data_IF_359955492281
#
_entry.id   IF_359955492281
#
_cell.length_a   1.000
_cell.length_b   1.000
_cell.length_c   1.000
_cell.angle_alpha   90.00
_cell.angle_beta   90.00
_cell.angle_gamma   90.00
#
_symmetry.space_group_name_H-M   'P 1'
#
loop_
_entity.id
_entity.type
_entity.pdbx_description
1 polymer ?
#
# COMPACT_ATOMS: atom_id res chain seq x y z
N UNK A 1 -0.51 -19.05 23.41
CA UNK A 1 -1.12 -18.02 23.01
C UNK A 1 -2.58 -19.10 21.98
N UNK A 2 -3.64 -18.59 22.30
CA UNK A 2 -4.82 -19.46 21.12
C UNK A 2 -4.85 -18.51 19.89
N UNK A 3 -4.71 -18.79 18.75
CA UNK A 3 -5.02 -18.12 17.29
C UNK A 3 -6.11 -18.41 17.43
N UNK A 4 -7.05 -17.78 16.93
CA UNK A 4 -8.74 -18.00 16.21
C UNK A 4 -8.42 -17.12 14.70
N UNK A 5 -8.96 -18.07 14.04
CA UNK A 5 -8.87 -17.99 12.85
C UNK A 5 -10.85 -17.79 12.07
N UNK A 6 -10.97 -17.30 11.03
CA UNK A 6 -12.29 -16.89 10.63
C UNK A 6 -12.49 -17.62 9.14
N UNK A 7 -13.01 -18.47 8.81
CA UNK A 7 -13.23 -18.88 7.45
C UNK A 7 -14.90 -19.49 7.08
N UNK A 8 -15.79 -18.14 5.97
CA UNK A 8 -17.00 -18.24 5.94
C UNK A 8 -17.68 -17.49 7.40
N UNK A 9 -17.08 -17.13 8.03
CA UNK A 9 -18.24 -16.07 9.19
C UNK A 9 -18.15 -17.25 10.47
N UNK A 10 -17.25 -18.59 10.15
CA UNK A 10 -17.33 -19.30 11.81
C UNK A 10 -15.79 -19.17 11.78
N UNK A 11 -15.85 -18.72 13.64
CA UNK A 11 -14.70 -18.77 14.16
C UNK A 11 -13.91 -20.06 14.56
N UNK A 12 -13.14 -20.43 14.23
CA UNK A 12 -12.33 -21.80 14.63
C UNK A 12 -10.85 -21.51 15.59
N UNK A 13 -10.99 -22.75 16.28
CA UNK A 13 -9.07 -22.40 17.32
C UNK A 13 -8.00 -23.19 16.30
N UNK A 14 -6.87 -22.12 16.54
CA UNK A 14 -5.69 -23.07 15.29
C UNK A 14 -5.59 -24.44 16.11
N UNK A 15 -5.60 -24.69 17.56
CA UNK A 15 -5.47 -25.80 17.83
C UNK A 15 -6.07 -26.80 17.91
N UNK A 16 -7.52 -27.18 17.19
CA UNK A 16 -8.24 -27.98 16.56
C UNK A 16 -7.73 -28.45 15.29
N UNK A 17 -6.79 -27.53 14.49
CA UNK A 17 -6.13 -27.85 13.40
C UNK A 17 -5.51 -29.18 13.62
N UNK A 18 -5.40 -29.98 12.55
CA UNK A 18 -4.55 -31.02 12.25
C UNK A 18 -3.42 -30.18 12.11
N UNK A 19 -1.87 -30.95 12.72
CA UNK A 19 -0.47 -30.36 11.88
C UNK A 19 -0.23 -29.51 10.68
N UNK A 20 -0.47 -30.37 9.75
CA UNK A 20 -0.90 -29.94 8.11
C UNK A 20 -1.68 -28.75 8.31
N UNK A 21 -2.83 -28.59 8.60
CA UNK A 21 -3.53 -27.02 8.56
C UNK A 21 -3.00 -26.11 9.85
N UNK A 22 -2.35 -26.05 10.53
CA UNK A 22 -1.80 -25.30 11.56
C UNK A 22 -0.05 -24.60 10.46
N UNK A 23 0.20 -25.53 9.74
CA UNK A 23 1.21 -25.06 9.11
C UNK A 23 0.79 -24.06 8.13
N UNK A 24 0.00 -24.44 7.03
CA UNK A 24 -0.54 -24.22 6.08
C UNK A 24 -1.36 -22.73 7.13
N UNK A 25 -2.17 -22.72 8.04
CA UNK A 25 -2.67 -21.05 8.62
C UNK A 25 -1.39 -20.58 8.88
N UNK A 26 -0.29 -20.87 9.31
CA UNK A 26 1.03 -20.24 9.02
C UNK A 26 1.39 -19.47 8.12
N UNK A 27 1.42 -19.92 7.11
CA UNK A 27 1.95 -19.91 5.39
C UNK A 27 0.68 -18.72 5.02
N UNK A 28 0.03 -19.01 5.35
CA UNK A 28 -1.56 -18.20 4.96
C UNK A 28 -1.35 -16.69 5.79
N UNK A 29 -1.42 -16.80 6.80
CA UNK A 29 -1.14 -15.79 7.64
C UNK A 29 0.10 -14.65 7.79
N UNK A 30 1.48 -15.41 7.05
CA UNK A 30 2.65 -14.83 6.60
C UNK A 30 2.50 -14.42 5.79
N UNK A 31 1.50 -14.61 4.79
CA UNK A 31 1.16 -14.10 3.09
C UNK A 31 0.43 -13.16 2.98
N UNK A 32 -0.77 -13.04 3.96
CA UNK A 32 -1.82 -12.47 4.10
C UNK A 32 -0.35 -10.12 4.85
N UNK A 33 0.47 -11.13 5.76
CA UNK A 33 0.99 -9.93 6.05
C UNK A 33 1.82 -9.18 4.84
N UNK A 34 2.81 -10.39 4.06
CA UNK A 34 3.11 -9.56 3.61
C UNK A 34 2.64 -8.86 1.94
N UNK A 35 1.36 -9.45 1.82
CA UNK A 35 0.50 -8.58 0.58
C UNK A 35 0.40 -7.28 0.98
N UNK A 36 -0.22 -7.06 2.31
CA UNK A 36 -0.20 -5.93 3.25
C UNK A 36 0.38 -4.86 2.69
N UNK A 37 1.67 -5.33 2.89
CA UNK A 37 3.25 -5.21 2.84
C UNK A 37 3.18 -4.00 1.87
N UNK A 38 3.32 -4.93 0.49
CA UNK A 38 3.69 -4.45 -0.77
C UNK A 38 2.57 -3.66 -1.40
N UNK A 39 1.12 -3.90 -0.75
CA UNK A 39 0.00 -3.15 -1.62
C UNK A 39 0.67 -1.53 -0.50
N UNK A 40 0.55 -1.61 0.98
CA UNK A 40 1.41 -0.63 1.11
C UNK A 40 2.13 0.38 0.43
N UNK A 41 3.37 -0.43 0.29
CA UNK A 41 4.48 0.05 -0.79
C UNK A 41 3.90 0.40 -2.03
N UNK A 42 3.36 -0.33 -2.55
CA UNK A 42 2.51 0.25 -3.97
C UNK A 42 2.16 1.28 -3.78
N UNK A 43 0.95 1.77 -3.05
CA UNK A 43 0.62 2.92 -2.93
C UNK A 43 1.27 4.13 -2.52
N UNK A 44 2.22 4.21 -1.59
CA UNK A 44 3.65 5.28 -1.57
C UNK A 44 4.40 5.34 -2.92
N UNK A 45 4.83 3.78 -3.66
CA UNK A 45 5.82 4.81 -4.65
C UNK A 45 4.57 5.42 -5.70
N UNK A 46 2.95 4.82 -5.80
CA UNK A 46 2.10 5.78 -6.66
C UNK A 46 1.99 7.26 -6.55
N UNK A 47 1.91 7.62 -5.41
CA UNK A 47 1.77 8.95 -4.09
C UNK A 47 3.49 9.50 -4.72
N UNK A 48 4.67 9.29 -4.38
CA UNK A 48 5.91 9.65 -4.85
C UNK A 48 6.05 10.36 -6.58
N UNK A 49 5.76 9.44 -7.05
CA UNK A 49 5.74 8.81 -9.16
C UNK A 49 4.29 9.96 -9.38
N UNK A 50 3.42 10.60 -8.97
CA UNK A 50 2.33 10.78 -9.25
C UNK A 50 3.22 12.54 -8.62
N UNK A 51 3.52 12.96 -7.42
CA UNK A 51 3.80 13.96 -6.88
C UNK A 51 5.71 14.54 -8.46
N UNK A 52 6.07 13.91 -8.61
CA UNK A 52 7.51 13.91 -8.93
C UNK A 52 7.21 14.34 -10.47
N UNK A 53 6.08 13.58 -11.56
CA UNK A 53 5.43 13.89 -12.51
C UNK A 53 4.88 15.18 -12.57
N UNK A 54 3.82 15.96 -11.19
CA UNK A 54 3.61 16.91 -11.30
C UNK A 54 4.79 18.19 -11.22
N UNK A 55 6.06 18.03 -10.76
CA UNK A 55 6.66 18.35 -10.52
C UNK A 55 7.64 18.53 -11.78
N UNK A 56 7.80 17.71 -12.27
CA UNK A 56 8.42 18.15 -13.88
C UNK A 56 7.75 18.56 -14.58
N UNK A 57 6.25 18.36 -14.83
CA UNK A 57 5.62 19.31 -15.73
C UNK A 57 5.20 20.55 -15.05
N UNK A 58 5.50 21.14 -14.00
CA UNK A 58 5.46 22.35 -13.50
C UNK A 58 7.11 23.50 -14.00
N UNK A 59 7.79 22.43 -13.93
CA UNK A 59 9.41 22.91 -14.68
C UNK A 59 9.39 22.75 -16.12
N UNK A 60 8.27 21.60 -16.53
CA UNK A 60 8.66 22.02 -17.94
C UNK A 60 8.04 23.73 -18.30
N UNK A 61 6.64 24.04 -17.87
CA UNK A 61 5.82 25.06 -18.28
C UNK A 61 6.73 26.19 -17.95
N UNK A 62 7.64 26.49 -16.55
CA UNK A 62 8.53 27.30 -16.03
C UNK A 62 9.42 27.26 -17.34
N UNK A 63 9.97 26.63 -17.80
CA UNK A 63 11.17 26.45 -18.68
C UNK A 63 11.04 26.73 -19.89
N UNK A 64 9.64 26.58 -20.36
CA UNK A 64 9.34 27.17 -21.57
C UNK A 64 8.48 28.40 -21.84
N UNK A 65 7.84 28.68 -20.88
CA UNK A 65 7.22 30.13 -20.51
C UNK A 65 7.69 31.18 -20.04
N UNK A 66 8.95 30.98 -19.28
CA UNK A 66 9.44 32.34 -18.43
C UNK A 66 8.98 32.77 -16.91
N UNK A 67 7.51 31.55 -17.15
CA UNK A 67 6.50 32.28 -16.19
C UNK A 67 6.34 30.77 -14.89
N UNK A 68 6.28 31.13 -13.92
CA UNK A 68 6.09 30.42 -12.54
C UNK A 68 4.96 30.50 -12.37
N UNK A 69 4.20 29.34 -13.15
CA UNK A 69 2.02 29.22 -13.01
C UNK A 69 2.20 28.88 -11.19
N UNK A 70 3.49 28.26 -10.48
CA UNK A 70 3.03 27.82 -9.15
C UNK A 70 2.82 29.05 -8.46
N UNK A 71 3.58 30.56 -8.95
CA UNK A 71 3.99 31.65 -8.12
C UNK A 71 2.35 32.86 -8.76
N UNK A 72 2.30 32.60 -9.88
CA UNK A 72 1.12 33.17 -10.22
C UNK A 72 -0.68 32.79 -9.41
N UNK A 73 -0.51 31.45 -9.31
CA UNK A 73 -1.55 31.26 -8.17
C UNK A 73 -1.33 31.36 -6.72
N UNK A 74 -0.55 32.04 -6.50
CA UNK A 74 0.13 31.66 -4.85
C UNK A 74 -0.28 33.18 -4.16
N UNK A 75 -1.36 34.19 -5.04
CA UNK A 75 -2.08 35.18 -4.24
C UNK A 75 -3.25 35.69 -4.47
N UNK A 76 -3.36 34.41 -3.00
CA UNK A 76 -5.06 34.49 -2.08
C UNK A 76 -4.85 33.38 -1.36
#
# INVERSE_FOLDING_TARGET
MTRRFRIDGAEYKSEELPEKGKAIFELMAFSQVRLQELKNRQVLMTEVKNGYIADLKTEIVKGRTGVDLGALFSDN
#
